data_IF_789610896931
#
_entry.id   IF_789610896931
#
_cell.length_a   1.000
_cell.length_b   1.000
_cell.length_c   1.000
_cell.angle_alpha   90.00
_cell.angle_beta   90.00
_cell.angle_gamma   90.00
#
_symmetry.space_group_name_H-M   'P 1'
#
loop_
_entity.id
_entity.type
_entity.pdbx_description
1 polymer ?
#
# COMPACT_ATOMS: atom_id res chain seq x y z
N UNK A 1 30.98 -7.89 -27.58
CA UNK A 1 31.18 -6.99 -26.61
C UNK A 1 29.95 -6.82 -25.00
N UNK A 2 30.54 -7.41 -24.09
CA UNK A 2 29.89 -7.26 -22.84
C UNK A 2 29.74 -5.87 -22.63
N UNK A 3 28.25 -5.38 -22.26
CA UNK A 3 27.77 -4.37 -21.95
C UNK A 3 27.82 -4.12 -20.65
N UNK A 4 29.06 -3.28 -20.30
CA UNK A 4 29.16 -3.14 -18.86
C UNK A 4 27.97 -1.82 -18.61
N UNK A 5 27.04 -2.42 -18.28
CA UNK A 5 25.55 -1.66 -17.51
C UNK A 5 26.18 -1.69 -16.05
N UNK A 6 26.24 -0.57 -15.27
CA UNK A 6 26.80 -0.60 -14.12
C UNK A 6 25.36 -1.30 -13.21
N UNK A 7 25.79 -2.55 -12.26
CA UNK A 7 24.63 -3.23 -12.06
C UNK A 7 23.28 -2.22 -10.96
N UNK A 8 22.29 -2.27 -11.34
CA UNK A 8 20.91 -1.46 -10.70
C UNK A 8 20.50 -1.61 -9.13
N UNK A 9 20.95 -0.71 -8.55
CA UNK A 9 20.19 -0.45 -7.21
C UNK A 9 19.21 -0.05 -6.78
N UNK A 10 18.67 -1.03 -5.58
CA UNK A 10 17.43 -1.35 -5.17
C UNK A 10 17.52 -0.60 -3.77
N UNK A 11 16.48 -0.11 -3.37
CA UNK A 11 16.25 0.87 -2.15
C UNK A 11 14.96 -0.07 -1.73
N UNK A 12 15.19 -0.71 -0.89
CA UNK A 12 13.13 -0.83 0.23
C UNK A 12 13.00 0.29 0.88
N UNK A 13 11.52 0.80 0.38
CA UNK A 13 11.02 1.69 1.58
C UNK A 13 9.99 0.87 2.07
N UNK A 14 10.20 1.19 3.85
CA UNK A 14 9.44 0.40 4.35
C UNK A 14 8.44 1.29 5.61
N UNK A 15 7.22 2.23 4.92
CA UNK A 15 6.12 2.77 6.01
C UNK A 15 6.13 1.87 7.46
N UNK A 16 6.44 2.37 8.48
CA UNK A 16 5.94 1.66 9.58
C UNK A 16 5.06 2.25 10.49
N UNK A 17 4.07 2.26 11.14
CA UNK A 17 2.64 2.84 11.77
C UNK A 17 2.43 1.58 12.82
N UNK A 18 2.70 1.25 13.79
CA UNK A 18 2.10 0.51 14.63
C UNK A 18 1.90 -1.15 15.07
N UNK A 19 3.29 -1.28 14.14
CA UNK A 19 3.38 -3.03 14.16
C UNK A 19 4.59 -3.97 14.69
N UNK A 20 5.21 -3.88 15.79
CA UNK A 20 5.83 -3.93 16.61
C UNK A 20 5.68 -5.53 16.47
N UNK A 21 4.54 -6.39 16.26
CA UNK A 21 4.63 -8.06 16.14
C UNK A 21 5.49 -8.87 14.57
N UNK A 22 5.38 -7.32 13.47
CA UNK A 22 5.82 -8.17 12.17
C UNK A 22 7.04 -7.22 12.14
N UNK A 23 7.36 -5.84 12.15
CA UNK A 23 8.23 -5.14 11.22
C UNK A 23 9.60 -5.53 11.43
N UNK A 24 10.24 -6.36 12.60
CA UNK A 24 11.40 -6.92 12.90
C UNK A 24 11.58 -7.89 11.81
N UNK A 25 10.83 -8.92 11.69
CA UNK A 25 10.78 -10.17 10.59
C UNK A 25 11.09 -9.38 9.27
N UNK A 26 10.11 -8.63 8.76
CA UNK A 26 10.02 -8.24 7.55
C UNK A 26 11.10 -7.48 7.55
N UNK A 27 11.98 -6.56 7.80
CA UNK A 27 13.60 -5.84 7.66
C UNK A 27 14.44 -6.83 7.84
N UNK A 28 14.45 -8.09 8.57
CA UNK A 28 15.54 -8.57 8.34
C UNK A 28 15.67 -9.70 7.30
N UNK A 29 14.14 -9.70 6.56
CA UNK A 29 14.10 -10.14 5.21
C UNK A 29 15.04 -9.53 4.53
N UNK A 30 14.40 -8.47 4.19
CA UNK A 30 15.20 -7.77 3.35
C UNK A 30 16.72 -7.23 3.29
N UNK A 31 17.00 -7.20 4.43
CA UNK A 31 18.21 -7.04 4.88
C UNK A 31 19.43 -8.33 4.40
N UNK A 32 18.59 -9.39 4.44
CA UNK A 32 19.36 -11.03 4.09
C UNK A 32 19.59 -11.00 2.59
N UNK A 33 18.19 -10.37 1.58
CA UNK A 33 18.52 -9.90 0.70
C UNK A 33 19.48 -9.87 -0.16
N UNK A 34 20.14 -10.30 -0.84
CA UNK A 34 21.67 -9.50 -1.69
C UNK A 34 21.03 -8.78 -2.61
N UNK A 35 19.98 -8.77 -3.08
CA UNK A 35 19.34 -7.97 -4.23
C UNK A 35 18.64 -6.37 -3.81
N UNK A 36 18.85 -6.28 -2.60
CA UNK A 36 18.44 -5.05 -1.40
C UNK A 36 19.80 -4.39 -1.40
N UNK A 37 20.07 -2.92 -1.62
CA UNK A 37 20.97 -2.13 -1.57
C UNK A 37 21.00 -1.63 -0.06
N UNK A 38 19.67 -1.23 -0.12
CA UNK A 38 19.42 0.78 1.04
C UNK A 38 18.23 -0.06 1.85
N UNK A 39 17.92 0.02 2.85
CA UNK A 39 16.68 -0.42 3.53
C UNK A 39 16.49 1.39 4.19
N UNK A 40 15.13 1.71 4.06
CA UNK A 40 14.78 2.85 4.80
C UNK A 40 13.25 2.65 5.12
N UNK A 41 13.49 2.58 6.57
CA UNK A 41 12.29 2.78 7.67
C UNK A 41 11.97 3.88 7.78
N UNK A 42 10.23 3.85 8.02
CA UNK A 42 9.98 5.25 8.14
C UNK A 42 8.90 5.02 9.40
N UNK A 43 9.15 5.08 10.32
CA UNK A 43 8.24 5.06 11.69
C UNK A 43 6.90 6.74 11.33
N UNK A 44 5.92 6.04 11.14
CA UNK A 44 4.68 7.25 11.20
C UNK A 44 4.16 7.83 12.06
N UNK A 45 4.88 7.47 13.16
CA UNK A 45 4.70 8.57 14.60
C UNK A 45 4.40 7.05 15.30
N UNK A 46 4.34 5.80 15.01
CA UNK A 46 4.30 4.79 16.16
C UNK A 46 3.88 4.75 17.65
N UNK A 47 2.86 4.79 18.25
CA UNK A 47 2.37 4.47 19.80
C UNK A 47 2.94 3.45 20.69
N UNK A 48 2.87 1.80 19.12
CA UNK A 48 3.65 0.66 20.05
C UNK A 48 5.44 0.58 20.05
N UNK A 49 5.78 -0.49 20.20
CA UNK A 49 7.27 -0.64 20.65
C UNK A 49 7.99 -0.78 19.18
N UNK A 50 7.27 -0.03 17.93
CA UNK A 50 7.48 -0.41 16.73
C UNK A 50 9.18 0.50 16.64
N UNK A 51 9.08 1.70 17.34
CA UNK A 51 10.04 2.75 16.96
C UNK A 51 11.28 2.21 17.51
N UNK A 52 10.96 1.43 19.17
CA UNK A 52 12.08 0.72 19.64
C UNK A 52 12.74 -0.58 19.04
N UNK A 53 12.11 -1.31 18.41
CA UNK A 53 12.31 -2.38 17.29
C UNK A 53 13.27 -1.80 16.29
N UNK A 54 12.54 -1.02 15.82
CA UNK A 54 13.39 -0.13 14.24
C UNK A 54 15.09 0.45 15.08
N UNK A 55 14.86 1.00 15.95
CA UNK A 55 16.38 1.61 16.47
C UNK A 55 17.09 0.31 16.72
N UNK A 56 16.79 -1.15 17.36
CA UNK A 56 17.76 -2.12 17.23
C UNK A 56 18.49 -2.43 15.83
N UNK A 57 17.94 -2.22 14.96
CA UNK A 57 19.11 -2.69 13.39
C UNK A 57 20.36 -1.46 13.29
N UNK A 58 20.39 -0.40 13.91
CA UNK A 58 21.29 0.28 14.06
C UNK A 58 21.72 0.97 12.41
N UNK A 59 22.80 1.18 12.55
CA UNK A 59 23.25 1.67 11.12
C UNK A 59 22.68 0.52 9.95
N UNK A 60 22.21 -0.96 10.09
CA UNK A 60 21.51 -1.41 9.20
C UNK A 60 20.50 -0.96 8.26
N UNK A 61 19.72 0.30 8.98
CA UNK A 61 18.92 0.64 7.98
C UNK A 61 18.84 2.23 8.43
N UNK A 62 18.38 2.98 7.18
CA UNK A 62 18.05 4.23 7.34
C UNK A 62 16.81 4.68 8.20
N UNK A 63 16.60 4.72 9.83
CA UNK A 63 15.52 5.21 10.03
C UNK A 63 15.18 6.50 9.99
N UNK A 64 13.57 6.97 9.39
CA UNK A 64 13.22 8.12 9.39
C UNK A 64 11.84 8.26 10.75
N UNK A 65 11.70 9.48 11.61
CA UNK A 65 10.95 9.23 12.30
C UNK A 65 10.70 10.46 12.79
N UNK A 66 9.09 9.99 12.45
CA UNK A 66 7.88 11.17 12.60
C UNK A 66 7.09 11.11 14.28
N UNK A 67 7.05 12.13 14.96
CA UNK A 67 6.80 12.49 15.96
C UNK A 67 5.37 12.21 16.31
N UNK A 68 4.15 12.31 15.23
CA UNK A 68 2.96 11.95 15.00
C UNK A 68 2.56 11.41 13.56
N UNK A 69 1.83 10.75 13.49
CA UNK A 69 1.13 9.85 12.39
C UNK A 69 0.86 11.37 10.98
N UNK A 70 1.34 11.31 10.52
CA UNK A 70 1.34 12.20 9.33
C UNK A 70 0.34 11.57 7.90
N UNK A 71 0.44 10.00 8.09
CA UNK A 71 -0.16 8.83 6.88
C UNK A 71 1.17 8.07 6.12
N UNK A 72 0.65 7.51 5.40
CA UNK A 72 0.76 6.40 4.34
C UNK A 72 1.82 7.03 3.74
N UNK A 73 0.94 8.14 2.81
CA UNK A 73 1.34 8.68 1.52
C UNK A 73 2.69 9.85 2.07
N UNK A 74 2.53 10.37 3.12
CA UNK A 74 3.99 11.23 3.82
C UNK A 74 5.21 10.58 4.61
N UNK A 75 4.74 9.12 4.10
CA UNK A 75 5.95 8.48 4.92
C UNK A 75 6.43 7.78 3.82
N UNK A 76 6.00 7.30 2.76
CA UNK A 76 6.59 7.04 1.29
C UNK A 76 6.87 8.05 0.65
N UNK A 77 6.12 9.52 0.66
CA UNK A 77 6.98 10.54 -0.37
C UNK A 77 8.40 10.75 0.05
N UNK A 78 8.34 10.64 1.66
CA UNK A 78 9.77 10.89 2.05
C UNK A 78 10.71 10.13 2.03
N UNK A 79 10.36 8.24 1.64
CA UNK A 79 11.31 7.62 1.65
C UNK A 79 11.84 7.60 0.33
N UNK A 80 11.23 8.03 -0.75
CA UNK A 80 11.07 8.19 -2.43
C UNK A 80 12.14 9.74 -2.05
N UNK A 81 12.27 10.53 -1.62
CA UNK A 81 13.57 11.62 -1.34
C UNK A 81 14.81 10.81 -0.92
N UNK A 82 14.83 10.29 0.38
CA UNK A 82 16.01 9.55 0.96
C UNK A 82 16.93 8.33 0.26
N UNK A 83 15.87 7.64 -0.55
CA UNK A 83 16.47 6.80 -1.11
C UNK A 83 17.58 7.06 -2.38
N UNK A 84 18.79 5.87 -2.38
CA UNK A 84 19.61 6.47 -2.90
C UNK A 84 19.80 5.51 -4.90
N UNK A 85 18.93 4.21 -4.44
CA UNK A 85 18.71 3.48 -5.52
C UNK A 85 18.22 3.70 -6.64
N UNK A 86 18.11 3.05 -7.79
CA UNK A 86 17.69 3.02 -9.38
C UNK A 86 15.96 2.64 -8.91
N UNK A 87 15.77 1.50 -8.30
CA UNK A 87 14.98 1.13 -8.25
C UNK A 87 14.53 1.21 -6.87
N UNK A 88 12.97 1.69 -6.65
CA UNK A 88 12.07 1.61 -4.82
C UNK A 88 11.43 0.27 -5.04
N UNK A 89 11.53 -0.60 -4.30
CA UNK A 89 11.38 -1.30 -3.77
C UNK A 89 9.96 -1.28 -2.45
N UNK A 90 9.07 -1.01 -2.89
CA UNK A 90 7.66 -0.48 -1.55
C UNK A 90 7.30 -2.11 -0.87
N UNK A 91 7.47 -2.04 0.67
CA UNK A 91 6.98 -3.07 1.00
C UNK A 91 6.37 -2.39 2.55
N UNK A 92 5.17 -3.45 2.66
CA UNK A 92 4.27 -3.09 3.89
C UNK A 92 5.03 -3.91 4.97
N UNK A 93 5.22 -3.31 6.23
CA UNK A 93 5.57 -3.49 7.85
C UNK A 93 5.47 -4.64 7.88
N UNK A 94 3.66 -4.93 7.88
CA UNK A 94 3.08 -6.13 8.34
C UNK A 94 2.71 -7.43 7.94
N UNK A 95 3.73 -8.03 6.88
CA UNK A 95 3.76 -9.19 5.81
C UNK A 95 3.92 -10.63 6.49
N UNK A 96 3.10 -11.23 6.64
CA UNK A 96 3.10 -12.29 6.85
C UNK A 96 3.84 -13.51 5.92
N UNK A 97 4.65 -14.42 6.28
CA UNK A 97 5.51 -15.37 5.67
C UNK A 97 6.49 -14.59 4.61
N UNK A 98 6.25 -13.33 4.97
CA UNK A 98 7.68 -12.92 3.55
C UNK A 98 9.39 -13.54 3.59
N UNK A 99 9.55 -14.08 2.97
CA UNK A 99 10.70 -14.41 2.30
C UNK A 99 11.29 -14.13 1.06
N UNK A 100 13.08 -14.22 0.96
CA UNK A 100 13.94 -13.73 -0.19
C UNK A 100 13.35 -14.00 -1.71
N UNK A 101 12.61 -15.78 -1.32
CA UNK A 101 11.85 -16.42 -2.55
C UNK A 101 11.06 -14.75 -3.05
N UNK A 102 10.27 -14.21 -2.34
CA UNK A 102 9.39 -13.27 -2.80
C UNK A 102 9.47 -11.60 -3.02
N UNK A 103 11.01 -11.49 -2.69
CA UNK A 103 11.97 -10.75 -3.22
C UNK A 103 12.56 -10.98 -4.57
N UNK A 104 13.07 -11.72 -5.07
CA UNK A 104 13.64 -12.51 -6.26
C UNK A 104 12.65 -12.67 -7.15
N UNK A 105 11.48 -13.06 -6.79
CA UNK A 105 10.33 -13.30 -7.81
C UNK A 105 10.16 -11.26 -8.18
N UNK A 106 9.54 -10.58 -7.55
CA UNK A 106 10.11 -9.33 -7.55
C UNK A 106 10.41 -8.54 -8.23
N UNK A 107 11.70 -8.69 -8.22
CA UNK A 107 12.50 -8.09 -8.52
C UNK A 107 13.13 -8.36 -10.03
N UNK A 108 12.88 -9.96 -10.21
CA UNK A 108 13.52 -10.74 -11.60
C UNK A 108 13.09 -9.70 -12.81
N UNK A 109 12.02 -9.38 -12.97
CA UNK A 109 11.39 -8.81 -14.45
C UNK A 109 12.08 -7.40 -14.93
N UNK A 110 12.48 -6.66 -13.53
CA UNK A 110 13.31 -5.63 -13.81
C UNK A 110 14.58 -6.19 -13.89
N UNK A 111 15.27 -7.11 -12.90
CA UNK A 111 16.79 -7.16 -13.83
C UNK A 111 16.92 -7.82 -15.06
N UNK A 112 15.74 -8.26 -15.64
CA UNK A 112 16.07 -8.64 -16.89
C UNK A 112 15.88 -7.69 -18.08
N UNK A 113 15.26 -6.82 -17.62
CA UNK A 113 14.59 -5.63 -18.19
C UNK A 113 13.28 -5.36 -19.04
N UNK A 114 12.71 -6.85 -18.48
CA UNK A 114 11.11 -7.29 -19.11
C UNK A 114 10.48 -5.96 -18.78
N UNK A 115 10.39 -5.39 -17.71
CA UNK A 115 9.14 -4.17 -17.37
C UNK A 115 10.21 -3.31 -16.30
N UNK A 116 8.98 -2.20 -16.48
CA UNK A 116 9.77 -1.08 -15.65
C UNK A 116 9.24 -0.92 -14.24
N UNK A 117 8.12 -1.66 -14.43
CA UNK A 117 7.36 -1.81 -12.73
C UNK A 117 6.47 -3.15 -12.64
N UNK A 118 6.73 -3.35 -11.37
CA UNK A 118 5.98 -4.81 -10.88
C UNK A 118 5.02 -4.34 -9.36
N UNK A 119 4.11 -4.87 -10.03
CA UNK A 119 2.99 -4.85 -8.47
C UNK A 119 2.68 -6.09 -8.36
N UNK A 120 2.89 -6.76 -6.55
CA UNK A 120 3.10 -7.96 -6.29
C UNK A 120 1.71 -8.05 -5.53
N UNK A 121 0.77 -9.06 -5.43
CA UNK A 121 -0.31 -9.79 -4.98
C UNK A 121 -0.20 -11.02 -4.23
N UNK A 122 -0.02 -10.71 -2.94
CA UNK A 122 -0.21 -12.52 -2.21
C UNK A 122 -1.29 -12.75 -2.34
N UNK A 123 -0.81 -14.06 -2.62
CA UNK A 123 -1.74 -15.07 -3.14
C UNK A 123 -2.04 -15.99 -1.81
N UNK A 124 -3.15 -16.85 -1.78
CA UNK A 124 -3.18 -17.16 -1.03
C UNK A 124 -3.12 -19.65 -1.11
N UNK A 125 -3.69 -19.65 -2.37
CA UNK A 125 -3.62 -20.46 -3.46
C UNK A 125 -2.19 -21.21 -4.17
N UNK A 126 -1.56 -22.27 -4.71
CA UNK A 126 -0.56 -22.54 -5.28
C UNK A 126 -0.79 -22.34 -6.78
N UNK A 127 -1.65 -21.31 -7.36
CA UNK A 127 -2.43 -21.60 -8.76
C UNK A 127 -1.80 -20.31 -9.03
N UNK A 128 -2.00 -19.21 -8.14
CA UNK A 128 -1.44 -17.94 -8.63
C UNK A 128 -2.56 -17.03 -8.35
N UNK A 129 -3.86 -17.97 -8.50
CA UNK A 129 -5.21 -16.81 -8.91
C UNK A 129 -4.93 -15.54 -8.26
N UNK A 130 -5.24 -14.24 -7.90
CA UNK A 130 -5.85 -13.61 -7.87
C UNK A 130 -6.84 -12.30 -8.70
N UNK A 131 -7.69 -11.92 -7.46
CA UNK A 131 -8.58 -11.01 -8.59
C UNK A 131 -7.98 -9.56 -8.36
N UNK A 132 -8.71 -9.26 -9.54
CA UNK A 132 -8.13 -8.17 -10.48
C UNK A 132 -8.44 -6.57 -9.93
N UNK A 133 -8.86 -6.26 -8.78
CA UNK A 133 -8.88 -5.71 -7.83
C UNK A 133 -8.22 -5.45 -6.73
N UNK A 134 -7.73 -6.83 -6.07
CA UNK A 134 -6.43 -6.66 -5.13
C UNK A 134 -5.26 -5.96 -6.37
N UNK A 135 -5.11 -5.85 -7.13
CA UNK A 135 -3.76 -5.53 -8.02
C UNK A 135 -3.94 -3.59 -7.47
N UNK A 136 -5.32 -3.45 -7.51
CA UNK A 136 -4.92 -2.02 -7.12
C UNK A 136 -4.75 -1.23 -5.58
N UNK A 137 -4.82 -2.24 -4.72
CA UNK A 137 -4.37 -2.12 -3.19
C UNK A 137 -4.03 -2.82 -2.72
N UNK A 138 -2.49 -3.65 -3.98
CA UNK A 138 -1.56 -3.78 -3.56
C UNK A 138 -0.46 -3.30 -2.94
N UNK A 139 0.79 -3.24 -1.43
CA UNK A 139 1.14 -2.40 -1.28
C UNK A 139 2.86 -2.77 -1.67
N UNK A 140 3.02 -4.03 -1.94
CA UNK A 140 4.43 -4.77 -2.84
C UNK A 140 4.42 -4.12 -4.23
N UNK A 141 5.21 -3.38 -4.61
CA UNK A 141 5.42 -2.60 -5.68
C UNK A 141 6.93 -2.03 -6.04
N UNK A 142 7.26 -2.26 -7.12
CA UNK A 142 8.48 -2.00 -7.60
C UNK A 142 8.46 -0.70 -8.68
N UNK A 143 8.86 0.33 -8.60
CA UNK A 143 9.10 1.39 -9.45
C UNK A 143 10.90 1.82 -9.77
N UNK A 144 10.76 3.00 -10.71
CA UNK A 144 11.88 3.40 -11.36
C UNK A 144 12.12 4.75 -10.58
N UNK A 145 13.16 4.89 -9.18
CA UNK A 145 13.27 5.68 -8.52
C UNK A 145 12.95 7.51 -9.35
N UNK A 146 13.20 7.88 -10.71
CA UNK A 146 13.59 8.49 -11.10
C UNK A 146 12.16 9.51 -11.80
N UNK A 147 11.11 8.62 -11.97
CA UNK A 147 10.11 8.37 -12.43
C UNK A 147 8.55 8.55 -11.36
N UNK A 148 9.35 8.68 -10.20
CA UNK A 148 8.61 8.81 -8.93
C UNK A 148 9.12 10.17 -8.27
N UNK A 149 9.74 10.52 -8.42
CA UNK A 149 10.67 12.19 -7.75
C UNK A 149 10.01 13.38 -8.11
N UNK A 150 9.16 13.48 -9.14
CA UNK A 150 8.72 14.85 -9.63
C UNK A 150 7.00 14.69 -8.78
N UNK A 151 6.54 13.69 -8.39
CA UNK A 151 5.31 13.09 -7.67
C UNK A 151 5.45 13.10 -6.45
N UNK A 152 6.58 12.90 -5.06
CA UNK A 152 6.57 12.76 -4.16
C UNK A 152 5.65 14.20 -3.33
N UNK A 153 5.41 15.52 -3.88
CA UNK A 153 4.61 16.50 -3.17
C UNK A 153 3.55 16.31 -2.97
N UNK A 154 2.69 15.34 -4.20
CA UNK A 154 1.54 15.11 -4.85
C UNK A 154 1.22 13.47 -3.68
N UNK A 155 2.24 12.88 -3.70
CA UNK A 155 2.03 11.50 -3.10
C UNK A 155 2.02 12.21 -1.40
N UNK A 156 2.78 13.13 -0.93
CA UNK A 156 2.95 13.24 0.51
C UNK A 156 1.18 13.75 1.24
N UNK A 157 0.45 14.41 -0.24
CA UNK A 157 -1.17 14.62 0.13
C UNK A 157 -2.54 13.60 -0.39
N UNK A 158 -1.76 12.39 -0.63
CA UNK A 158 -2.72 11.61 -0.56
C UNK A 158 -3.09 11.04 1.04
N UNK A 159 -4.72 10.75 0.86
CA UNK A 159 -5.40 10.60 2.24
C UNK A 159 -6.13 9.42 1.78
N UNK A 160 -5.93 8.48 3.54
CA UNK A 160 -6.20 7.06 3.56
C UNK A 160 -5.33 6.10 3.20
N UNK A 161 -5.76 4.61 3.24
CA UNK A 161 -4.83 3.75 3.42
C UNK A 161 -4.98 3.01 2.08
N UNK A 162 -4.69 4.01 0.72
CA UNK A 162 -4.71 2.96 -0.50
C UNK A 162 -4.79 4.25 -1.55
N UNK A 163 -4.80 5.89 -1.03
CA UNK A 163 -4.63 7.01 -1.64
C UNK A 163 -3.08 7.34 -2.53
N UNK A 164 -2.37 6.21 -1.75
CA UNK A 164 -0.78 6.58 -2.95
C UNK A 164 -0.55 5.86 -3.36
N UNK A 165 -1.40 4.45 -3.05
CA UNK A 165 -0.87 3.21 -4.35
C UNK A 165 -2.09 3.66 -5.50
N UNK A 166 -3.26 4.52 -5.37
CA UNK A 166 -4.36 4.99 -6.73
C UNK A 166 -3.66 5.63 -7.13
N UNK A 167 -2.95 6.87 -6.70
CA UNK A 167 -2.29 7.57 -7.03
C UNK A 167 -1.51 7.50 -8.34
N UNK A 168 -0.25 6.14 -7.53
CA UNK A 168 0.77 5.56 -8.41
C UNK A 168 0.09 4.67 -9.55
N UNK A 169 -0.63 4.11 -9.07
CA UNK A 169 -1.38 3.31 -10.81
C UNK A 169 -1.73 4.33 -11.54
N UNK A 170 -1.97 5.84 -11.74
CA UNK A 170 -2.50 6.54 -13.06
C UNK A 170 -0.82 6.68 -13.51
N UNK A 171 0.17 6.45 -13.14
CA UNK A 171 1.72 6.81 -13.73
C UNK A 171 2.10 6.22 -14.39
N UNK A 172 2.01 5.03 -14.52
CA UNK A 172 2.14 4.06 -15.64
C UNK A 172 1.10 3.62 -16.07
N UNK A 173 1.67 3.64 -17.76
CA UNK A 173 0.33 2.22 -18.74
C UNK A 173 0.82 0.93 -18.40
N UNK A 174 -0.61 0.17 -18.62
CA UNK A 174 -0.72 -1.39 -18.20
C UNK A 174 0.32 -1.90 -18.91
N UNK A 175 0.94 -1.77 -19.84
CA UNK A 175 2.34 -2.27 -20.48
C UNK A 175 3.47 -2.60 -20.02
N UNK A 176 3.43 -1.07 -19.12
CA UNK A 176 4.90 -0.94 -17.97
C UNK A 176 5.29 -1.90 -17.24
N UNK A 177 4.00 -2.64 -16.48
CA UNK A 177 3.59 -3.06 -15.36
C UNK A 177 3.45 -4.54 -15.88
N UNK A 178 4.20 -5.54 -14.61
CA UNK A 178 3.88 -6.93 -14.27
C UNK A 178 3.36 -7.26 -13.38
N UNK A 179 2.06 -8.16 -13.36
CA UNK A 179 2.14 -8.33 -12.09
C UNK A 179 2.28 -9.30 -11.71
N UNK A 180 3.01 -9.68 -10.47
CA UNK A 180 3.48 -10.96 -9.88
C UNK A 180 2.96 -11.55 -8.76
N UNK A 181 1.78 -12.31 -8.72
CA UNK A 181 1.70 -13.42 -7.78
C UNK A 181 2.80 -14.15 -6.72
N UNK A 182 2.54 -13.18 -5.31
CA UNK A 182 3.27 -13.75 -4.30
C UNK A 182 2.71 -15.23 -3.29
N UNK A 183 3.01 -16.59 -3.93
CA UNK A 183 2.12 -16.88 -3.30
C UNK A 183 3.06 -17.83 -1.52
N UNK A 184 1.68 -17.93 -0.74
CA UNK A 184 1.91 -17.83 0.57
C UNK A 184 2.61 -16.78 1.06
N UNK A 185 2.79 -15.42 0.79
CA UNK A 185 2.34 -14.50 1.13
C UNK A 185 1.13 -14.09 2.00
N UNK A 186 0.81 -13.35 3.17
CA UNK A 186 -0.07 -13.17 4.01
C UNK A 186 -0.30 -11.48 4.09
N UNK A 187 -1.17 -10.92 4.26
CA UNK A 187 -1.23 -9.78 5.27
C UNK A 187 -2.36 -10.35 6.14
N UNK A 188 -2.30 -9.42 7.51
CA UNK A 188 -3.21 -9.81 8.70
C UNK A 188 -4.42 -8.81 7.66
N UNK A 189 -5.34 -9.42 8.13
CA UNK A 189 -6.63 -8.61 8.61
C UNK A 189 -6.82 -7.62 9.12
N UNK A 190 -6.82 -6.33 8.26
CA UNK A 190 -7.27 -4.91 9.09
C UNK A 190 -8.14 -4.68 10.10
N UNK A 191 -8.93 -5.66 10.60
CA UNK A 191 -9.94 -5.58 11.48
C UNK A 191 -9.35 -6.52 12.99
N UNK A 192 -8.29 -7.07 12.65
CA UNK A 192 -7.75 -7.95 13.77
C UNK A 192 -6.77 -6.82 14.59
N UNK A 193 -6.60 -5.59 13.89
CA UNK A 193 -6.05 -4.48 14.41
C UNK A 193 -6.82 -3.14 15.16
N UNK A 194 -7.80 -3.23 14.71
CA UNK A 194 -8.63 -1.87 15.54
C UNK A 194 -9.95 -2.44 15.68
N UNK A 195 -10.66 -1.90 16.32
CA UNK A 195 -12.12 -2.43 16.83
C UNK A 195 -13.24 -2.13 15.51
N UNK A 196 -13.88 -2.85 15.14
CA UNK A 196 -14.71 -2.92 14.34
C UNK A 196 -15.01 -1.91 13.38
N UNK A 197 -15.49 -0.40 14.34
CA UNK A 197 -15.89 0.36 13.55
C UNK A 197 -14.87 1.17 13.07
N UNK A 198 -13.25 1.15 13.68
CA UNK A 198 -12.23 1.58 13.17
C UNK A 198 -11.77 1.20 11.88
N UNK A 199 -11.73 -0.48 11.79
CA UNK A 199 -11.93 -0.92 10.78
C UNK A 199 -12.45 -0.67 9.59
N UNK A 200 -14.00 -0.58 9.87
CA UNK A 200 -14.81 -0.31 8.64
C UNK A 200 -14.37 1.04 8.36
N UNK A 201 -14.32 2.59 9.10
CA UNK A 201 -13.96 4.26 8.96
C UNK A 201 -12.81 3.64 8.25
N UNK A 202 -11.41 3.22 8.16
CA UNK A 202 -10.17 3.36 7.56
C UNK A 202 -10.15 2.44 6.09
N UNK A 203 -11.28 1.40 6.18
CA UNK A 203 -12.04 0.76 4.87
C UNK A 203 -12.58 1.63 4.29
N UNK A 204 -13.48 2.41 4.45
CA UNK A 204 -14.22 3.54 3.70
C UNK A 204 -12.92 4.65 2.99
N UNK A 205 -12.69 5.34 4.13
CA UNK A 205 -11.78 6.08 3.89
C UNK A 205 -10.39 5.61 3.05
N UNK A 206 -10.28 4.36 2.60
CA UNK A 206 -8.81 3.95 1.72
C UNK A 206 -10.07 3.86 0.40
N UNK A 207 -11.61 3.24 0.34
CA UNK A 207 -12.17 2.94 -0.68
C UNK A 207 -11.95 4.85 -1.79
N UNK A 208 -12.59 5.98 -0.73
CA UNK A 208 -13.05 7.04 -1.05
C UNK A 208 -11.64 7.35 -1.81
N UNK A 209 -10.79 7.49 -1.05
CA UNK A 209 -9.31 8.00 -1.78
C UNK A 209 -9.07 6.78 -3.10
N UNK A 210 -9.12 6.08 -3.03
CA UNK A 210 -8.79 5.22 -4.52
C UNK A 210 -10.18 5.99 -5.81
N UNK A 211 -10.93 5.69 -5.18
CA UNK A 211 -12.07 6.43 -6.40
C UNK A 211 -11.75 7.68 -6.42
N UNK A 212 -11.16 8.53 -5.65
CA UNK A 212 -10.99 10.05 -6.06
C UNK A 212 -9.80 10.19 -6.53
N UNK A 213 -8.54 9.40 -6.45
CA UNK A 213 -7.41 9.61 -7.52
C UNK A 213 -7.59 8.67 -8.67
N UNK A 214 -8.33 7.70 -8.73
CA UNK A 214 -8.65 6.89 -9.95
C UNK A 214 -9.54 7.89 -10.88
N UNK A 215 -10.13 9.19 -10.53
CA UNK A 215 -10.62 10.44 -11.00
C UNK A 215 -12.29 9.18 -11.74
N UNK A 216 -12.81 8.31 -10.86
CA UNK A 216 -14.30 7.80 -10.59
C UNK A 216 -14.99 8.32 -9.56
N UNK A 217 -14.69 9.53 -8.83
CA UNK A 217 -15.35 9.99 -8.46
C UNK A 217 -15.01 11.27 -8.38
N UNK A 218 -15.64 12.21 -8.78
CA UNK A 218 -15.33 13.57 -8.73
C UNK A 218 -16.71 14.21 -7.74
N UNK A 219 -15.86 15.40 -6.93
CA UNK A 219 -16.22 16.14 -5.77
C UNK A 219 -16.68 17.59 -6.96
N UNK A 220 -17.94 17.51 -7.25
CA UNK A 220 -17.95 18.58 -7.82
C UNK A 220 -18.61 19.56 -6.83
N UNK A 221 -19.12 19.14 -5.83
CA UNK A 221 -20.35 20.17 -4.54
C UNK A 221 -19.47 19.70 -3.39
N UNK A 222 -19.71 21.32 -2.23
CA UNK A 222 -19.56 21.24 -0.71
C UNK A 222 -20.57 19.79 -0.28
N UNK A 223 -21.37 20.01 -0.93
CA UNK A 223 -22.62 18.80 -0.72
C UNK A 223 -21.87 17.39 -0.78
N UNK A 224 -21.85 17.33 -2.09
CA UNK A 224 -20.85 15.88 -2.43
C UNK A 224 -19.71 15.59 -1.22
N UNK A 225 -18.83 17.02 -0.99
CA UNK A 225 -17.71 15.98 0.17
C UNK A 225 -18.57 16.03 1.35
N UNK A 226 -19.22 16.72 1.98
CA UNK A 226 -20.26 16.43 3.38
C UNK A 226 -20.87 15.11 3.48
N UNK A 227 -21.15 14.45 2.28
CA UNK A 227 -21.87 13.44 2.43
C UNK A 227 -20.94 11.98 2.48
N UNK A 228 -19.81 12.07 1.83
CA UNK A 228 -18.77 11.31 1.94
C UNK A 228 -17.94 11.39 3.50
N UNK A 229 -17.92 13.04 3.85
CA UNK A 229 -17.53 12.74 5.59
C UNK A 229 -18.33 11.98 5.88
N UNK A 230 -19.64 12.07 6.01
CA UNK A 230 -21.08 11.49 6.82
C UNK A 230 -20.41 10.01 6.73
N UNK A 231 -20.08 9.46 5.60
CA UNK A 231 -20.03 8.09 5.43
C UNK A 231 -18.76 7.54 6.39
N UNK A 232 -17.54 8.27 6.48
CA UNK A 232 -16.28 7.76 7.39
C UNK A 232 -16.97 8.10 9.05
N UNK A 233 -18.04 8.45 9.40
CA UNK A 233 -18.49 8.46 10.73
C UNK A 233 -18.90 7.37 11.19
N UNK A 234 -19.52 6.45 10.13
CA UNK A 234 -20.16 5.41 10.87
C UNK A 234 -19.59 4.17 10.96
N UNK A 235 -20.48 4.05 11.97
CA UNK A 235 -19.79 3.03 13.42
C UNK A 235 -20.41 1.33 12.68
N UNK A 236 -21.03 0.87 12.17
CA UNK A 236 -21.76 -0.38 11.19
C UNK A 236 -22.22 -0.24 9.83
N UNK A 237 -22.12 -1.48 9.74
CA UNK A 237 -22.20 -2.06 8.38
C UNK A 237 -23.66 -1.72 7.87
N UNK A 238 -24.43 -2.02 8.77
CA UNK A 238 -25.68 -1.37 8.22
C UNK A 238 -26.39 -0.03 8.17
N UNK A 239 -25.64 1.13 9.19
CA UNK A 239 -25.69 2.54 9.10
C UNK A 239 -24.77 2.77 7.73
N UNK A 240 -24.16 2.17 7.29
CA UNK A 240 -23.06 2.15 6.37
C UNK A 240 -23.91 2.66 4.65
N UNK A 241 -24.95 1.09 4.87
CA UNK A 241 -25.48 1.08 3.70
C UNK A 241 -26.73 1.84 3.97
N UNK A 242 -27.14 2.17 4.93
CA UNK A 242 -28.19 3.77 4.58
C UNK A 242 -27.66 4.98 4.28
N UNK A 243 -26.75 5.39 5.19
CA UNK A 243 -25.80 6.40 4.62
C UNK A 243 -25.49 6.19 3.00
N UNK A 244 -24.82 5.62 2.76
CA UNK A 244 -24.62 4.94 0.92
C UNK A 244 -26.15 5.56 0.25
N UNK A 245 -27.35 4.71 1.20
CA UNK A 245 -28.30 5.15 0.23
C UNK A 245 -28.84 6.17 0.43
N UNK A 246 -28.75 7.24 1.17
CA UNK A 246 -29.28 8.43 1.21
C UNK A 246 -28.02 9.76 0.20
N UNK A 247 -26.76 9.64 -0.03
CA UNK A 247 -26.45 10.03 -1.52
C UNK A 247 -26.86 10.25 -2.66
N UNK A 248 -27.05 11.75 -2.40
CA UNK A 248 -28.23 12.23 -4.12
C UNK A 248 -27.34 12.08 -5.33
N UNK A 249 -26.12 12.16 -5.25
CA UNK A 249 -25.49 11.88 -6.45
C UNK A 249 -25.48 10.63 -7.10
N UNK A 250 -26.22 10.58 -8.02
CA UNK A 250 -26.90 9.03 -8.37
C UNK A 250 -25.73 8.15 -8.77
N UNK A 251 -24.76 9.28 -9.83
CA UNK A 251 -22.83 8.26 -9.92
C UNK A 251 -22.49 7.82 -8.93
N UNK A 252 -21.85 8.30 -8.14
CA UNK A 252 -21.12 8.77 -6.68
C UNK A 252 -22.08 7.39 -5.83
N UNK A 253 -23.32 7.04 -5.78
CA UNK A 253 -24.35 6.39 -5.29
C UNK A 253 -23.85 5.25 -5.77
N UNK A 254 -23.85 4.86 -7.26
CA UNK A 254 -23.93 3.68 -7.49
C UNK A 254 -22.21 3.42 -8.04
N UNK A 255 -21.70 3.59 -7.51
CA UNK A 255 -20.18 3.24 -7.52
C UNK A 255 -20.24 3.04 -6.15
N UNK A 256 -20.08 3.49 -4.92
CA UNK A 256 -20.03 3.28 -4.08
C UNK A 256 -20.61 2.55 -3.24
N UNK A 257 -21.93 2.20 -3.81
CA UNK A 257 -22.25 0.47 -3.58
C UNK A 257 -21.68 -0.41 -4.39
N UNK A 258 -21.51 -0.54 -5.64
CA UNK A 258 -20.56 -1.63 -6.48
C UNK A 258 -19.43 -1.94 -5.97
N UNK A 259 -18.98 -0.56 -5.08
CA UNK A 259 -17.48 -1.21 -4.23
C UNK A 259 -17.13 -1.68 -3.00
N UNK A 260 -18.60 -0.90 -2.34
CA UNK A 260 -18.66 -1.39 -0.84
C UNK A 260 -19.39 -2.83 -1.01
N UNK A 261 -20.43 -3.28 -1.56
CA UNK A 261 -20.93 -4.85 -1.84
C UNK A 261 -19.57 -5.69 -2.23
N UNK A 262 -18.31 -5.36 -2.59
CA UNK A 262 -17.89 -6.56 -3.19
C UNK A 262 -17.04 -6.49 -2.04
N UNK A 263 -16.43 -4.97 -1.34
CA UNK A 263 -15.65 -5.15 -0.05
C UNK A 263 -16.26 -5.92 1.52
N UNK A 264 -17.92 -5.73 1.42
CA UNK A 264 -18.69 -6.37 2.51
C UNK A 264 -18.85 -8.04 2.32
N UNK A 265 -18.94 -8.49 0.80
CA UNK A 265 -18.65 -10.04 0.61
C UNK A 265 -17.65 -10.54 0.78
N UNK A 266 -16.41 -9.88 0.58
CA UNK A 266 -15.14 -10.31 0.88
C UNK A 266 -15.15 -10.24 2.60
N UNK A 267 -15.57 -9.22 3.46
CA UNK A 267 -15.61 -9.68 4.74
C UNK A 267 -16.12 -10.29 5.49
N UNK A 268 -17.99 -10.74 5.18
CA UNK A 268 -18.39 -11.58 5.58
C UNK A 268 -18.09 -13.23 5.36
N UNK A 269 -17.51 -13.17 3.90
CA UNK A 269 -16.83 -14.57 3.69
C UNK A 269 -15.93 -14.72 4.60
N UNK A 270 -14.95 -13.96 4.99
CA UNK A 270 -13.63 -14.08 5.95
C UNK A 270 -14.29 -13.95 7.35
N UNK A 271 -15.32 -13.87 7.78
CA UNK A 271 -15.79 -13.96 9.30
C UNK A 271 -16.51 -15.46 9.51
N UNK A 272 -17.30 -15.87 8.06
CA UNK A 272 -17.81 -17.41 8.38
C UNK A 272 -16.50 -18.29 7.63
N UNK A 273 -15.60 -18.47 7.49
CA UNK A 273 -14.79 -19.19 6.89
C UNK A 273 -13.81 -19.02 8.20
#
# INVERSE_FOLDING_TARGET
MRNNKKPLKVSAIVPVFNEEKRVRKVITTLLKSNLIDEVICINDGSSDKSLKILKKFGKKIKLINFKTNKGKGTAVAEGIKEARGDFLFFCDSDLINFTSEHIEKMLSPILKGEVRVVFAIPTKDKTGKYWRHEVFLAGERIYPRDALLPHVSKLSRTKGAGGSEAYLNTLFRRKEIKIVPLIGLKKPFKGSKWSSSLALKQGMLSIIGVLQESGRIEINSIRDLKQLENLVQVDTFEGLIMKIGEIKNKRIKSILKKYFLKYIAKYVKRIID
#
